data_IF_673342386946
#
_entry.id   IF_673342386946
#
_cell.length_a   1.000
_cell.length_b   1.000
_cell.length_c   1.000
_cell.angle_alpha   90.00
_cell.angle_beta   90.00
_cell.angle_gamma   90.00
#
_symmetry.space_group_name_H-M   'P 1'
#
loop_
_entity.id
_entity.type
_entity.pdbx_description
1 polymer ?
#
# COMPACT_ATOMS: atom_id res chain seq x y z
N UNK A 1 -32.99 -47.07 6.35
CA UNK A 1 -32.45 -45.72 6.30
C UNK A 1 -32.38 -45.01 7.47
N UNK A 2 -30.63 -44.61 7.33
CA UNK A 2 -29.93 -43.88 8.30
C UNK A 2 -29.42 -43.01 7.32
N UNK A 3 -29.74 -42.03 7.16
CA UNK A 3 -29.41 -40.49 6.50
C UNK A 3 -29.58 -39.28 7.04
N UNK A 4 -28.23 -38.38 7.24
CA UNK A 4 -28.17 -37.15 7.60
C UNK A 4 -27.88 -37.21 9.03
N UNK A 5 -26.42 -37.45 9.36
CA UNK A 5 -25.98 -36.73 10.28
C UNK A 5 -24.52 -36.47 10.44
N UNK A 6 -23.72 -35.49 9.73
CA UNK A 6 -22.45 -34.99 9.67
C UNK A 6 -22.63 -33.49 8.70
N UNK A 7 -23.49 -32.76 9.08
CA UNK A 7 -22.89 -31.44 8.35
C UNK A 7 -23.46 -30.52 8.99
N UNK A 8 -22.97 -30.39 10.23
CA UNK A 8 -23.12 -29.03 11.27
C UNK A 8 -21.99 -28.49 12.45
N UNK A 9 -21.15 -29.17 12.62
CA UNK A 9 -19.85 -29.11 13.23
C UNK A 9 -19.37 -27.83 13.09
N UNK A 10 -18.56 -27.95 11.10
CA UNK A 10 -18.05 -27.43 10.30
C UNK A 10 -18.77 -26.39 10.08
N UNK A 11 -20.04 -26.28 10.33
CA UNK A 11 -20.40 -24.56 10.02
C UNK A 11 -20.07 -23.70 10.84
N UNK A 12 -19.89 -24.19 12.28
CA UNK A 12 -19.92 -23.63 13.40
C UNK A 12 -18.06 -22.89 13.60
N UNK A 13 -17.37 -23.94 13.73
CA UNK A 13 -16.15 -23.32 13.71
C UNK A 13 -15.52 -22.19 12.08
N UNK A 14 -16.06 -23.32 11.10
CA UNK A 14 -15.62 -22.46 9.93
C UNK A 14 -15.75 -21.27 9.83
N UNK A 15 -17.55 -20.70 10.31
CA UNK A 15 -17.92 -19.41 10.38
C UNK A 15 -17.36 -18.63 10.92
N UNK A 16 -17.19 -18.80 12.60
CA UNK A 16 -16.17 -18.05 13.08
C UNK A 16 -15.00 -17.69 12.43
N UNK A 17 -14.19 -18.79 12.30
CA UNK A 17 -12.87 -18.31 10.96
C UNK A 17 -12.80 -17.87 10.02
N UNK A 18 -13.81 -18.13 9.53
CA UNK A 18 -14.29 -17.15 8.36
C UNK A 18 -14.61 -15.41 8.37
N UNK A 19 -15.68 -15.03 9.46
CA UNK A 19 -15.62 -13.68 10.01
C UNK A 19 -14.69 -13.00 10.88
N UNK A 20 -13.99 -13.73 11.16
CA UNK A 20 -12.47 -13.49 11.66
C UNK A 20 -11.31 -12.64 10.53
N UNK A 21 -11.58 -14.01 9.58
CA UNK A 21 -10.75 -13.38 8.03
C UNK A 21 -11.60 -12.43 7.94
N UNK A 22 -12.73 -12.06 7.58
CA UNK A 22 -13.22 -11.29 6.67
C UNK A 22 -12.65 -10.11 7.51
N UNK A 23 -12.83 -9.76 8.76
CA UNK A 23 -13.03 -8.52 9.55
C UNK A 23 -11.69 -8.39 9.10
N UNK A 24 -10.57 -9.18 9.18
CA UNK A 24 -8.81 -8.66 8.62
C UNK A 24 -8.71 -8.26 7.58
N UNK A 25 -9.43 -8.84 6.60
CA UNK A 25 -9.51 -8.47 5.05
C UNK A 25 -10.48 -7.24 4.56
N UNK A 26 -11.25 -6.86 5.64
CA UNK A 26 -11.88 -5.72 5.48
C UNK A 26 -10.88 -4.64 6.49
N UNK A 27 -10.43 -5.10 7.43
CA UNK A 27 -9.25 -3.94 7.84
C UNK A 27 -8.25 -3.67 7.10
N UNK A 28 -7.52 -4.56 6.29
CA UNK A 28 -6.50 -4.61 5.47
C UNK A 28 -6.63 -3.61 3.80
N UNK A 29 -7.88 -4.24 3.46
CA UNK A 29 -8.64 -3.36 2.56
C UNK A 29 -9.22 -1.94 2.56
N UNK A 30 -9.44 -2.04 3.99
CA UNK A 30 -9.35 -0.48 4.63
C UNK A 30 -8.09 0.45 5.05
N UNK A 31 -7.11 -0.07 5.39
CA UNK A 31 -5.80 0.82 5.54
C UNK A 31 -5.23 1.03 4.58
N UNK A 32 -5.49 -0.27 3.40
CA UNK A 32 -4.55 -0.41 2.20
C UNK A 32 -4.86 0.68 1.45
N UNK A 33 -6.47 1.27 1.36
CA UNK A 33 -7.12 2.26 0.44
C UNK A 33 -6.32 3.21 0.91
N UNK A 34 -6.34 3.75 2.13
CA UNK A 34 -6.08 5.34 2.55
C UNK A 34 -4.66 5.05 2.41
N UNK A 35 -3.40 4.38 2.77
CA UNK A 35 -1.95 4.11 2.51
C UNK A 35 -1.72 4.84 1.06
N UNK A 36 -2.38 3.69 0.11
CA UNK A 36 -2.54 3.54 -1.44
C UNK A 36 -2.83 5.44 -2.17
N UNK A 37 -3.85 5.76 -1.13
CA UNK A 37 -3.92 7.29 -1.88
C UNK A 37 -2.93 8.45 -1.09
N UNK A 38 -2.15 8.27 0.10
CA UNK A 38 -1.70 9.26 0.67
C UNK A 38 -0.11 8.87 -0.18
N UNK A 39 0.12 7.51 -0.80
CA UNK A 39 1.47 7.80 -1.72
C UNK A 39 1.08 8.45 -2.91
N UNK A 40 0.50 7.61 -3.82
CA UNK A 40 -0.20 8.39 -4.86
C UNK A 40 -0.40 9.99 -5.07
N UNK A 41 -0.99 10.38 -4.02
CA UNK A 41 -1.63 11.68 -3.79
C UNK A 41 -0.19 12.42 -3.69
N UNK A 42 0.92 12.13 -2.97
CA UNK A 42 2.57 11.89 -2.19
C UNK A 42 3.03 12.67 -4.05
N UNK A 43 3.15 11.69 -4.82
CA UNK A 43 3.76 11.43 -6.09
C UNK A 43 3.14 12.32 -6.90
N UNK A 44 1.78 12.40 -7.06
CA UNK A 44 1.59 12.98 -8.34
C UNK A 44 1.14 14.82 -7.75
N UNK A 45 1.12 14.86 -6.28
CA UNK A 45 1.62 16.59 -6.49
C UNK A 45 2.83 17.03 -6.34
N UNK A 46 3.24 16.32 -5.91
CA UNK A 46 5.07 16.61 -5.84
C UNK A 46 6.40 16.66 -6.98
N UNK A 47 5.49 15.42 -7.68
CA UNK A 47 6.15 15.02 -9.46
C UNK A 47 5.92 15.48 -10.09
N UNK A 48 6.82 16.32 -11.27
CA UNK A 48 6.16 16.13 -12.60
C UNK A 48 6.48 15.16 -13.34
N UNK A 49 6.02 14.64 -14.88
CA UNK A 49 6.65 13.91 -15.26
C UNK A 49 5.93 12.36 -15.17
N UNK A 50 5.14 12.33 -14.01
CA UNK A 50 4.00 11.08 -14.11
C UNK A 50 3.21 11.13 -14.71
N UNK A 51 2.91 9.99 -15.46
CA UNK A 51 1.94 9.51 -16.23
C UNK A 51 0.86 8.84 -15.55
N UNK A 52 1.46 7.91 -14.82
CA UNK A 52 0.55 6.69 -14.06
C UNK A 52 1.03 6.22 -12.83
N UNK A 53 0.07 6.41 -11.44
CA UNK A 53 0.75 5.76 -10.17
C UNK A 53 -0.34 4.46 -10.38
N UNK A 54 0.16 3.11 -9.95
CA UNK A 54 -0.85 1.95 -9.57
C UNK A 54 -0.04 1.04 -8.79
N UNK A 55 -1.08 0.34 -8.25
CA UNK A 55 -0.63 -0.48 -7.28
C UNK A 55 -0.59 -2.06 -6.92
N UNK A 56 -0.07 -2.82 -6.40
CA UNK A 56 -0.29 -4.69 -6.58
C UNK A 56 -0.95 -4.51 -5.53
N UNK A 57 -1.81 -5.76 -5.57
CA UNK A 57 -2.67 -6.20 -5.12
C UNK A 57 -1.65 -6.06 -3.42
N UNK A 58 -2.15 -6.32 -2.16
CA UNK A 58 -2.20 -6.38 -1.03
C UNK A 58 -1.36 -7.72 -0.55
N UNK A 59 -0.37 -7.86 -0.69
CA UNK A 59 0.47 -8.99 -0.20
C UNK A 59 0.36 -9.69 1.45
N UNK A 60 -0.26 -10.20 1.97
CA UNK A 60 0.14 -10.76 3.28
C UNK A 60 1.11 -11.94 3.23
N UNK A 61 2.39 -11.66 3.80
CA UNK A 61 2.92 -12.80 3.87
C UNK A 61 2.24 -14.28 5.07
N UNK A 62 2.60 -15.05 4.67
CA UNK A 62 2.17 -16.61 5.70
C UNK A 62 3.41 -17.03 6.60
N UNK A 63 4.26 -15.97 6.59
CA UNK A 63 5.62 -16.25 7.84
C UNK A 63 6.59 -15.46 8.09
N UNK A 64 5.69 -14.31 7.75
CA UNK A 64 6.57 -13.16 8.31
C UNK A 64 5.07 -11.85 9.04
N UNK A 65 5.32 -11.09 10.03
CA UNK A 65 4.10 -10.12 10.20
C UNK A 65 4.26 -8.45 9.14
N UNK A 66 4.74 -9.46 7.68
CA UNK A 66 4.14 -8.45 6.87
C UNK A 66 3.50 -8.33 6.17
N UNK A 67 2.58 -7.20 5.58
CA UNK A 67 1.87 -7.00 4.43
C UNK A 67 2.09 -5.84 3.93
N UNK A 68 2.14 -6.02 3.03
CA UNK A 68 2.95 -4.79 1.80
C UNK A 68 1.90 -4.84 0.57
N UNK A 69 1.68 -3.93 -0.35
CA UNK A 69 1.64 -3.07 -1.33
C UNK A 69 2.86 -2.70 -2.14
N UNK A 70 3.07 -3.07 -3.52
CA UNK A 70 4.25 -2.44 -4.64
C UNK A 70 3.43 -1.34 -4.91
N UNK A 71 3.55 0.31 -4.89
CA UNK A 71 3.68 1.22 -6.00
C UNK A 71 4.65 1.15 -6.91
N UNK A 72 3.66 1.59 -8.17
CA UNK A 72 4.50 1.39 -9.83
C UNK A 72 4.28 2.97 -10.23
N UNK A 73 5.21 3.70 -10.62
CA UNK A 73 5.16 4.71 -11.21
C UNK A 73 5.41 4.32 -12.82
N UNK A 74 5.08 5.38 -14.01
CA UNK A 74 4.77 5.74 -15.19
C UNK A 74 5.19 6.81 -15.46
N UNK A 75 6.66 7.35 -16.15
CA UNK A 75 6.78 8.32 -16.97
C UNK A 75 5.58 8.50 -18.06
N UNK A 76 6.14 9.91 -18.70
CA UNK A 76 5.26 10.31 -19.65
C UNK A 76 5.94 9.76 -21.20
N UNK A 77 6.90 8.80 -21.37
CA UNK A 77 7.36 7.74 -22.28
C UNK A 77 6.79 6.39 -21.97
N UNK A 78 5.87 6.00 -21.11
CA UNK A 78 5.32 4.92 -20.97
C UNK A 78 6.28 3.87 -20.13
N UNK A 79 7.85 4.59 -19.76
CA UNK A 79 8.65 4.02 -18.91
C UNK A 79 8.00 3.57 -17.51
N UNK A 80 7.89 2.19 -17.10
CA UNK A 80 7.45 1.26 -15.84
C UNK A 80 8.67 1.23 -14.86
N UNK A 81 8.43 1.86 -13.49
CA UNK A 81 9.53 1.51 -12.47
C UNK A 81 8.56 1.41 -11.50
N UNK A 82 9.67 0.35 -10.52
CA UNK A 82 8.99 -0.23 -9.35
C UNK A 82 9.34 0.48 -7.98
N UNK A 83 8.67 1.45 -7.25
CA UNK A 83 8.89 1.76 -5.35
C UNK A 83 9.17 0.63 -4.56
N UNK A 84 10.18 0.53 -3.57
CA UNK A 84 10.53 -0.06 -2.78
C UNK A 84 11.70 -0.86 -3.54
N UNK A 85 11.64 -1.32 -4.47
CA UNK A 85 12.63 -2.51 -5.16
C UNK A 85 14.34 -2.07 -5.22
N UNK A 86 14.95 -3.07 -6.07
CA UNK A 86 16.21 -2.97 -5.63
C UNK A 86 16.76 -2.29 -7.07
N UNK A 87 17.83 -1.04 -6.77
CA UNK A 87 18.29 -0.59 -7.79
C UNK A 87 19.85 -0.99 -7.66
N UNK A 88 19.76 -2.04 -8.45
CA UNK A 88 21.09 -3.14 -8.26
C UNK A 88 22.45 -2.24 -9.04
N UNK A 89 22.04 -1.19 -9.89
CA UNK A 89 23.50 -0.34 -10.54
C UNK A 89 24.14 0.37 -9.29
N UNK A 90 22.98 0.76 -8.39
CA UNK A 90 23.48 1.58 -7.01
C UNK A 90 23.94 0.80 -6.01
N UNK A 91 23.63 -0.70 -6.55
CA UNK A 91 23.72 -1.11 -4.93
C UNK A 91 22.43 -0.56 -3.46
N UNK A 92 21.34 -0.36 -3.88
CA UNK A 92 20.57 -0.08 -2.72
C UNK A 92 19.05 -0.67 -2.80
N UNK A 93 18.95 -0.78 -1.67
CA UNK A 93 17.64 -1.60 -1.53
C UNK A 93 16.44 -0.21 -0.54
N UNK A 94 15.46 -0.39 -1.01
CA UNK A 94 14.21 -0.02 -0.42
C UNK A 94 13.71 -0.79 0.31
N UNK A 95 12.97 0.07 1.38
CA UNK A 95 11.79 -0.83 2.30
C UNK A 95 10.30 -1.18 1.46
N UNK A 96 9.63 -1.66 1.41
CA UNK A 96 8.34 -2.23 0.92
C UNK A 96 7.44 -1.05 1.81
N UNK A 97 5.92 -0.83 1.05
CA UNK A 97 4.98 -0.08 1.18
C UNK A 97 3.96 -0.96 2.12
N UNK A 98 3.77 -1.08 3.70
CA UNK A 98 2.93 -1.30 4.40
C UNK A 98 3.05 -1.82 5.83
N UNK A 99 3.02 -2.37 6.10
CA UNK A 99 3.29 -2.93 7.97
C UNK A 99 4.51 -3.43 7.56
N UNK A 100 5.44 -3.31 8.41
CA UNK A 100 5.64 -2.04 9.30
C UNK A 100 6.26 -0.59 9.11
N UNK A 101 6.17 -0.15 7.68
CA UNK A 101 6.92 0.81 7.24
C UNK A 101 5.75 1.99 6.63
N UNK A 102 4.49 1.70 6.42
CA UNK A 102 3.52 3.22 6.06
C UNK A 102 2.40 2.62 6.89
N UNK A 103 2.46 2.06 7.93
CA UNK A 103 1.55 1.95 9.35
C UNK A 103 2.34 1.87 10.63
N UNK A 104 1.86 3.03 11.31
CA UNK A 104 1.96 2.59 13.22
C UNK A 104 1.18 2.24 13.64
N UNK A 105 0.01 1.72 13.09
CA UNK A 105 -1.07 0.81 13.62
C UNK A 105 -1.74 0.01 12.64
N UNK A 106 -2.20 -1.02 12.23
CA UNK A 106 -3.11 -1.83 11.61
C UNK A 106 -4.04 -2.89 12.46
N UNK A 107 -4.47 -2.89 12.99
CA UNK A 107 -5.36 -3.38 13.81
C UNK A 107 -6.42 -3.33 14.58
N UNK A 108 -6.78 -3.99 15.64
CA UNK A 108 -8.31 -3.68 16.74
C UNK A 108 -7.74 -3.72 17.78
N UNK A 109 -8.54 -2.61 18.40
CA UNK A 109 -9.00 -2.55 19.78
C UNK A 109 -9.62 -3.75 20.44
N UNK A 110 -9.67 -4.02 21.91
CA UNK A 110 -10.24 -4.37 22.58
C UNK A 110 -12.11 -4.76 22.69
N UNK A 111 -12.63 -4.05 21.96
CA UNK A 111 -14.10 -4.19 21.48
C UNK A 111 -14.20 -4.61 20.30
N UNK A 112 -12.96 -4.67 19.44
CA UNK A 112 -12.72 -4.97 17.68
C UNK A 112 -13.07 -4.29 16.93
N UNK A 113 -12.90 -2.69 16.90
CA UNK A 113 -12.98 -1.65 15.93
C UNK A 113 -11.49 -1.50 15.70
N UNK A 114 -11.47 -1.61 14.66
CA UNK A 114 -10.53 -1.18 13.74
C UNK A 114 -9.09 0.41 13.67
N UNK A 115 -8.29 0.10 13.88
CA UNK A 115 -7.20 1.17 14.70
C UNK A 115 -5.87 1.06 13.50
N UNK A 116 -5.98 2.44 12.62
CA UNK A 116 -5.63 2.56 11.22
C UNK A 116 -4.61 3.78 11.49
N UNK A 117 -3.68 3.84 11.81
CA UNK A 117 -2.40 4.81 12.43
C UNK A 117 -1.76 4.48 10.81
N UNK A 118 -1.86 5.95 10.02
CA UNK A 118 -0.79 6.20 8.97
C UNK A 118 0.79 6.58 10.00
N UNK A 119 1.69 6.44 8.55
CA UNK A 119 3.04 7.60 8.93
C UNK A 119 2.93 8.95 8.09
N UNK A 120 3.68 9.75 9.05
CA UNK A 120 4.13 11.03 8.53
C UNK A 120 3.07 11.85 8.18
N UNK A 121 2.27 12.08 8.88
CA UNK A 121 1.15 13.06 8.70
C UNK A 121 1.80 14.41 8.19
N UNK A 122 1.06 15.87 7.81
CA UNK A 122 1.94 17.31 6.78
C UNK A 122 3.27 17.55 8.11
N UNK A 123 2.59 17.22 9.52
CA UNK A 123 3.42 17.52 10.24
C UNK A 123 4.45 16.90 11.48
N UNK A 124 4.37 15.59 10.86
CA UNK A 124 5.12 14.50 11.68
C UNK A 124 4.53 13.54 12.65
N UNK A 125 4.54 12.31 12.39
CA UNK A 125 4.11 11.71 13.72
C UNK A 125 2.90 10.54 13.01
N UNK A 126 2.43 9.78 13.51
CA UNK A 126 0.98 9.39 13.63
C UNK A 126 0.03 10.09 13.19
N UNK A 127 -1.09 9.45 12.83
CA UNK A 127 -2.39 10.07 12.44
C UNK A 127 -3.69 9.07 12.12
N UNK A 128 -4.57 8.87 13.17
CA UNK A 128 -5.70 8.42 13.18
C UNK A 128 -6.47 8.18 12.10
N UNK A 129 -6.65 7.40 11.38
CA UNK A 129 -7.46 7.57 10.52
C UNK A 129 -8.60 6.48 10.24
N UNK A 130 -8.76 6.06 11.25
CA UNK A 130 -9.91 4.35 11.36
C UNK A 130 -11.13 4.78 11.05
N UNK A 131 -12.19 5.58 10.86
CA UNK A 131 -13.22 6.40 10.71
C UNK A 131 -13.19 7.40 9.52
N UNK A 132 -11.77 7.31 8.65
CA UNK A 132 -11.99 8.13 7.95
C UNK A 132 -11.85 7.08 6.14
N UNK A 133 -12.74 7.14 5.54
CA UNK A 133 -13.33 6.48 4.00
C UNK A 133 -12.24 6.74 2.99
N UNK A 134 -11.68 8.47 3.15
CA UNK A 134 -11.15 9.10 2.18
C UNK A 134 -10.13 9.47 2.51
N UNK A 135 -8.82 9.67 2.28
CA UNK A 135 -7.38 9.83 3.17
C UNK A 135 -8.03 11.54 3.13
N UNK A 136 -7.78 12.14 4.50
CA UNK A 136 -7.81 13.57 5.28
C UNK A 136 -6.66 14.54 4.68
N UNK A 137 -6.66 15.33 4.94
CA UNK A 137 -5.84 16.76 4.19
C UNK A 137 -4.59 16.65 5.13
N UNK A 138 -4.78 16.07 6.43
CA UNK A 138 -3.79 15.99 7.28
C UNK A 138 -3.15 14.80 7.94
N UNK A 139 -3.45 13.84 6.60
CA UNK A 139 -3.04 12.61 6.41
C UNK A 139 -2.13 12.81 5.18
N UNK A 140 -2.15 13.57 4.39
CA UNK A 140 -1.43 13.80 3.60
C UNK A 140 0.12 14.67 4.14
N UNK A 141 1.22 13.79 2.52
CA UNK A 141 2.66 14.04 3.23
C UNK A 141 2.85 15.04 2.84
N UNK A 142 3.47 16.13 3.43
CA UNK A 142 4.60 16.97 3.24
C UNK A 142 5.71 16.78 2.47
N UNK A 143 6.27 15.64 3.17
CA UNK A 143 7.57 15.55 2.61
C UNK A 143 7.71 13.76 3.11
N UNK A 144 8.37 12.97 2.19
CA UNK A 144 8.73 11.87 2.48
C UNK A 144 9.76 11.13 1.58
N UNK A 145 11.23 11.29 2.82
CA UNK A 145 12.89 11.24 2.46
C UNK A 145 12.51 9.52 1.31
N UNK A 146 11.49 8.47 2.01
CA UNK A 146 11.46 7.16 1.33
C UNK A 146 11.21 7.27 -0.05
N UNK A 147 10.17 8.17 -0.85
CA UNK A 147 9.71 8.09 -1.48
C UNK A 147 10.52 9.00 -2.78
N UNK A 148 10.83 10.59 -2.23
CA UNK A 148 11.79 11.22 -2.92
C UNK A 148 13.04 9.90 -2.98
N UNK A 149 13.70 9.13 -2.20
CA UNK A 149 15.00 8.95 -2.82
C UNK A 149 14.79 7.79 -3.37
N UNK A 150 14.11 7.04 -3.71
CA UNK A 150 13.53 6.56 -4.60
C UNK A 150 13.29 6.66 -5.93
N UNK A 151 12.66 7.67 -5.85
CA UNK A 151 12.44 7.93 -7.03
C UNK A 151 13.70 8.95 -8.12
N UNK A 152 14.36 9.47 -7.14
CA UNK A 152 16.06 10.00 -7.35
C UNK A 152 16.36 9.02 -8.26
N UNK A 153 16.88 7.83 -7.31
CA UNK A 153 17.46 6.44 -7.77
C UNK A 153 17.04 6.22 -8.79
N UNK A 154 15.70 6.06 -8.99
CA UNK A 154 15.01 5.30 -10.10
C UNK A 154 15.95 6.10 -11.55
N UNK A 155 15.31 7.57 -11.37
CA UNK A 155 15.80 8.51 -12.62
C UNK A 155 17.25 8.35 -12.42
N UNK A 156 18.04 8.25 -11.82
CA UNK A 156 19.74 8.22 -11.53
C UNK A 156 19.83 7.12 -12.51
N UNK A 157 19.55 6.34 -12.50
CA UNK A 157 19.17 4.70 -12.98
C UNK A 157 18.85 4.16 -13.96
N UNK A 158 18.37 5.68 -15.11
CA UNK A 158 17.53 5.87 -16.35
C UNK A 158 16.16 4.67 -16.12
N UNK A 159 15.84 4.55 -15.17
CA UNK A 159 14.50 3.68 -15.24
C UNK A 159 13.40 4.71 -15.64
N UNK A 160 13.33 5.72 -14.76
CA UNK A 160 12.67 6.61 -15.14
C UNK A 160 13.21 8.17 -15.72
N UNK A 161 12.38 8.88 -16.94
CA UNK A 161 12.68 10.17 -17.81
C UNK A 161 11.76 11.21 -17.43
N UNK A 162 12.33 12.23 -17.20
CA UNK A 162 11.47 13.00 -17.45
C UNK A 162 10.72 13.62 -16.15
N UNK A 163 11.21 12.41 -14.70
CA UNK A 163 10.48 12.80 -13.65
C UNK A 163 11.18 13.78 -12.81
N UNK A 164 10.73 14.60 -12.81
CA UNK A 164 11.39 15.71 -11.52
C UNK A 164 10.16 16.52 -10.43
N UNK A 165 11.02 16.47 -9.37
CA UNK A 165 10.43 17.11 -8.18
C UNK A 165 10.01 18.15 -8.46
N UNK A 166 8.95 18.82 -8.35
CA UNK A 166 8.71 20.21 -8.29
C UNK A 166 7.02 20.19 -7.65
N UNK A 167 6.80 21.86 -7.25
CA UNK A 167 5.39 21.91 -6.65
C UNK A 167 3.84 21.94 -7.43
N UNK A 168 4.41 21.84 -9.02
CA UNK A 168 3.25 21.77 -10.08
C UNK A 168 2.58 20.13 -10.31
N UNK A 169 3.68 18.98 -9.81
CA UNK A 169 2.92 18.07 -9.67
C UNK A 169 2.96 17.19 -11.51
N UNK A 170 1.81 16.58 -11.18
CA UNK A 170 1.56 15.85 -12.48
C UNK A 170 -0.06 15.75 -12.25
N UNK A 171 -0.72 16.30 -12.73
CA UNK A 171 -2.27 16.53 -12.40
C UNK A 171 -3.42 15.93 -13.23
N UNK A 172 -2.89 15.27 -14.20
CA UNK A 172 -2.97 14.92 -15.29
C UNK A 172 -3.14 12.95 -14.98
N UNK A 173 -1.94 12.92 -14.11
CA UNK A 173 -1.32 11.55 -13.93
C UNK A 173 -2.96 10.23 -13.01
N UNK A 174 -3.04 9.38 -14.11
CA UNK A 174 -3.87 8.23 -13.83
C UNK A 174 -3.60 7.38 -12.60
N UNK A 175 -4.35 7.32 -11.53
CA UNK A 175 -4.14 6.14 -10.09
C UNK A 175 -5.15 5.60 -10.61
N UNK A 176 -4.41 3.97 -10.27
CA UNK A 176 -5.09 2.77 -10.13
C UNK A 176 -4.39 1.91 -8.62
N UNK A 177 -5.76 2.10 -7.77
CA UNK A 177 -5.56 1.40 -6.87
C UNK A 177 -6.32 -0.12 -6.37
N UNK A 178 -5.55 -0.59 -6.13
CA UNK A 178 -5.39 -2.40 -6.11
C UNK A 178 -5.76 -2.84 -4.58
N UNK A 179 -6.78 -2.90 -3.86
CA UNK A 179 -7.09 -3.23 -2.83
C UNK A 179 -7.51 -5.04 -2.50
N UNK A 180 -7.16 -5.55 -4.09
CA UNK A 180 -7.32 -7.01 -3.99
C UNK A 180 -6.43 -7.54 -2.57
N UNK A 181 -6.54 -8.78 -2.33
CA UNK A 181 -5.41 -9.42 -1.53
C UNK A 181 -5.20 -10.83 -1.56
N UNK A 182 -3.94 -10.97 -1.50
CA UNK A 182 -3.27 -12.10 -1.86
C UNK A 182 -2.39 -12.40 -1.13
N UNK A 183 -2.37 -13.86 -0.69
CA UNK A 183 -1.82 -14.22 0.86
C UNK A 183 -0.55 -14.87 0.13
N UNK A 184 0.62 -15.23 0.16
CA UNK A 184 1.76 -15.54 -0.53
C UNK A 184 2.66 -14.87 -0.70
N UNK A 185 3.44 -15.46 -2.06
CA UNK A 185 4.91 -14.53 -2.23
C UNK A 185 3.81 -13.35 -3.46
N UNK A 186 5.23 -12.44 -3.17
CA UNK A 186 4.87 -11.15 -4.57
C UNK A 186 5.10 -11.83 -5.84
N UNK A 187 4.04 -11.25 -6.69
CA UNK A 187 4.31 -11.88 -8.30
C UNK A 187 5.58 -11.60 -9.03
N UNK A 188 6.09 -11.92 -9.66
CA UNK A 188 8.01 -11.61 -9.85
C UNK A 188 6.63 -10.24 -11.37
N UNK A 189 6.19 -9.75 -11.49
CA UNK A 189 5.67 -8.31 -12.40
C UNK A 189 5.55 -7.36 -11.26
N UNK A 190 6.19 -7.65 -9.78
CA UNK A 190 5.63 -6.62 -8.90
C UNK A 190 7.21 -6.60 -8.07
N UNK A 191 8.07 -7.20 -8.53
CA UNK A 191 9.81 -7.68 -7.95
C UNK A 191 10.66 -6.72 -8.73
#
# INVERSE_FOLDING_TARGET
MIGILFLVIALGIGGKFYMDRKKVDDLYRHGFSLLEEQIATYIVEHYAGVSKVEFSPIYVDWSIDTIETVPVIYDQSGNRAILGGNIRSQNISFSGFGVPTGFYALEFNYSGKQIIYLGASRDGGEIDVSTENRLPEEAKLSKSTRIDNNIEALVADNQLQGVVKNAVGSPDAEIIYNVKIIRGEVDDEWQ
#
